data_IF_811562770153
#
_entry.id   IF_811562770153
#
_cell.length_a   1.000
_cell.length_b   1.000
_cell.length_c   1.000
_cell.angle_alpha   90.00
_cell.angle_beta   90.00
_cell.angle_gamma   90.00
#
_symmetry.space_group_name_H-M   'P 1'
#
loop_
_entity.id
_entity.type
_entity.pdbx_description
1 polymer ?
#
# COMPACT_ATOMS: atom_id res chain seq x y z
N UNK A 1 -6.49 -2.88 8.47
CA UNK A 1 -4.88 -2.82 8.91
C UNK A 1 -5.08 -1.46 9.96
N UNK A 2 -5.70 -0.43 9.42
CA UNK A 2 -4.99 0.74 10.95
C UNK A 2 -5.88 0.80 12.23
N UNK A 3 -7.26 0.14 12.09
CA UNK A 3 -7.75 0.10 13.48
C UNK A 3 -7.33 -0.91 14.20
N UNK A 4 -7.29 -2.55 13.69
CA UNK A 4 -6.57 -3.80 14.03
C UNK A 4 -5.38 -4.14 14.37
N UNK A 5 -4.45 -3.10 13.73
CA UNK A 5 -3.43 -3.84 13.58
C UNK A 5 -2.60 -2.67 14.01
N UNK A 6 -2.21 -1.17 13.57
CA UNK A 6 -1.81 -0.29 13.64
C UNK A 6 -2.05 0.63 15.15
N UNK A 7 -3.66 0.15 14.99
CA UNK A 7 -3.45 1.44 16.85
C UNK A 7 -3.13 0.23 17.75
N UNK A 8 -3.23 -0.88 18.06
CA UNK A 8 -2.88 -2.26 19.09
C UNK A 8 -1.69 -1.75 19.31
N UNK A 9 -1.07 -1.81 17.90
CA UNK A 9 0.57 -1.51 17.72
C UNK A 9 0.96 -0.61 18.51
N UNK A 10 0.76 0.47 18.67
CA UNK A 10 0.97 2.09 18.99
C UNK A 10 0.61 2.10 20.50
N UNK A 11 -0.11 0.89 21.10
CA UNK A 11 -0.38 0.58 22.58
C UNK A 11 0.88 -0.32 23.18
N UNK A 12 1.20 -1.05 22.60
CA UNK A 12 1.85 -2.32 22.97
C UNK A 12 3.29 -2.20 23.12
N UNK A 13 4.42 -0.97 22.21
CA UNK A 13 5.38 -0.96 22.38
C UNK A 13 6.20 -0.04 21.94
N UNK A 14 7.71 0.82 22.13
CA UNK A 14 7.94 1.78 21.75
C UNK A 14 8.11 1.96 20.15
N UNK A 15 7.84 3.41 19.65
CA UNK A 15 8.07 3.97 18.43
C UNK A 15 10.01 3.76 18.24
N UNK A 16 10.33 3.44 17.07
CA UNK A 16 12.01 3.90 17.17
C UNK A 16 11.68 5.59 16.14
N UNK A 17 12.18 6.29 16.28
CA UNK A 17 12.10 8.09 15.99
C UNK A 17 12.46 8.07 14.46
N UNK A 18 13.46 7.26 13.86
CA UNK A 18 13.98 7.10 12.90
C UNK A 18 13.05 6.77 11.53
N UNK A 19 11.94 5.54 11.54
CA UNK A 19 10.81 5.07 10.70
C UNK A 19 9.56 5.69 10.91
N UNK A 20 9.34 5.65 9.68
CA UNK A 20 7.33 5.61 9.80
C UNK A 20 6.51 4.82 10.91
N UNK A 21 5.59 5.04 11.54
CA UNK A 21 4.98 4.26 12.55
C UNK A 21 4.54 2.83 11.88
N UNK A 22 3.96 3.55 10.40
CA UNK A 22 2.92 2.20 9.63
C UNK A 22 3.82 1.29 9.50
N UNK A 23 5.13 1.36 8.93
CA UNK A 23 6.15 0.69 8.64
C UNK A 23 6.98 -0.35 9.61
N UNK A 24 7.09 0.40 10.73
CA UNK A 24 7.40 -0.64 11.75
C UNK A 24 5.87 -1.40 12.36
N UNK A 25 4.89 -0.83 12.36
CA UNK A 25 3.89 -1.66 12.21
C UNK A 25 4.08 -3.02 11.51
N UNK A 26 4.31 -2.66 10.39
CA UNK A 26 3.86 -4.00 9.27
C UNK A 26 5.10 -4.75 9.30
N UNK A 27 6.41 -4.28 9.87
CA UNK A 27 7.65 -4.86 10.23
C UNK A 27 7.12 -5.76 10.81
N UNK A 28 6.84 -5.13 12.31
CA UNK A 28 6.38 -6.23 13.70
C UNK A 28 5.59 -7.33 13.14
N UNK A 29 4.71 -7.31 12.63
CA UNK A 29 3.72 -8.45 12.08
C UNK A 29 3.59 -9.17 10.88
N UNK A 30 4.99 -9.00 9.89
CA UNK A 30 6.04 -9.80 8.79
C UNK A 30 6.91 -10.29 9.81
N UNK A 31 7.50 -9.86 10.32
CA UNK A 31 8.50 -10.46 12.18
C UNK A 31 8.14 -11.91 12.05
N UNK A 32 6.82 -11.27 13.46
CA UNK A 32 6.35 -12.10 14.03
C UNK A 32 5.55 -13.73 12.89
N UNK A 33 5.10 -13.11 11.56
CA UNK A 33 4.84 -14.18 10.48
C UNK A 33 6.13 -15.12 10.00
N UNK A 34 7.14 -14.81 10.15
CA UNK A 34 8.38 -15.33 9.56
C UNK A 34 8.87 -16.06 11.40
N UNK A 35 9.03 -15.38 12.02
CA UNK A 35 9.17 -16.52 13.67
C UNK A 35 7.94 -17.60 13.50
N UNK A 36 6.85 -17.65 13.18
CA UNK A 36 5.91 -18.86 12.75
C UNK A 36 6.14 -19.90 11.74
N UNK A 37 7.28 -19.63 11.14
CA UNK A 37 7.40 -20.28 9.74
C UNK A 37 8.97 -20.25 9.86
N UNK A 38 9.67 -20.80 10.97
CA UNK A 38 10.82 -20.91 11.28
C UNK A 38 11.54 -21.67 10.53
N UNK A 39 10.92 -23.19 10.19
CA UNK A 39 11.07 -24.10 9.62
C UNK A 39 11.47 -23.48 7.80
N UNK A 40 10.88 -22.38 7.61
CA UNK A 40 10.83 -21.99 5.94
C UNK A 40 11.47 -21.20 5.72
N UNK A 41 12.96 -20.82 4.97
CA UNK A 41 13.28 -19.53 4.50
C UNK A 41 12.47 -18.48 4.02
N UNK A 42 11.93 -17.55 4.28
CA UNK A 42 11.09 -16.44 3.78
C UNK A 42 11.76 -15.09 4.12
N UNK A 43 11.52 -14.57 2.50
CA UNK A 43 12.61 -13.30 2.03
C UNK A 43 11.54 -12.32 2.29
N UNK A 44 11.69 -11.11 2.82
CA UNK A 44 10.76 -10.04 2.50
C UNK A 44 10.89 -9.06 2.52
N UNK A 45 10.33 -8.15 1.37
CA UNK A 45 11.19 -7.22 0.42
C UNK A 45 9.43 -6.24 0.80
N UNK A 46 9.83 -4.97 1.42
CA UNK A 46 8.73 -4.10 1.89
C UNK A 46 8.50 -3.07 0.63
N UNK A 47 7.25 -2.70 0.66
CA UNK A 47 7.02 -1.42 -0.75
C UNK A 47 8.11 -0.30 -0.20
N UNK A 48 8.49 0.30 0.49
CA UNK A 48 9.53 1.36 0.76
C UNK A 48 10.93 0.98 0.36
N UNK A 49 10.79 -0.01 0.31
CA UNK A 49 12.81 -0.45 0.29
C UNK A 49 13.17 0.37 -0.52
N UNK A 50 14.36 0.20 -0.63
CA UNK A 50 14.81 0.62 -1.93
C UNK A 50 16.26 0.13 -2.63
N UNK A 51 16.78 -0.36 -3.28
CA UNK A 51 18.44 -0.46 -3.66
C UNK A 51 19.37 1.04 -3.61
N UNK A 52 20.75 0.83 -3.41
CA UNK A 52 21.46 1.90 -3.06
C UNK A 52 21.54 2.77 -4.04
N UNK A 53 20.99 2.30 -5.62
CA UNK A 53 20.77 3.27 -6.89
C UNK A 53 19.41 4.01 -6.76
N UNK A 54 18.85 3.51 -5.79
CA UNK A 54 17.36 4.47 -5.70
C UNK A 54 16.45 3.78 -5.82
N UNK A 55 16.67 2.91 -6.83
CA UNK A 55 15.74 1.62 -7.70
C UNK A 55 14.49 0.96 -6.38
N UNK A 56 13.19 0.75 -6.35
CA UNK A 56 12.85 -0.24 -5.44
C UNK A 56 13.05 -1.79 -5.83
N UNK A 57 13.15 -2.07 -4.86
CA UNK A 57 13.76 -3.40 -4.60
C UNK A 57 12.54 -4.67 -5.21
N UNK A 58 11.52 -4.20 -5.55
CA UNK A 58 10.47 -4.67 -6.25
C UNK A 58 9.22 -3.86 -6.59
N UNK A 59 8.48 -3.99 -7.79
CA UNK A 59 7.42 -3.34 -8.57
C UNK A 59 6.41 -3.62 -7.82
N UNK A 60 5.74 -3.23 -6.66
CA UNK A 60 4.68 -3.28 -5.75
C UNK A 60 3.36 -3.58 -6.91
N UNK A 61 3.29 -2.65 -7.37
CA UNK A 61 1.56 -2.46 -8.42
C UNK A 61 1.21 -3.85 -9.05
N UNK A 62 2.63 -4.55 -9.97
CA UNK A 62 2.96 -5.05 -10.85
C UNK A 62 2.88 -6.45 -9.99
N UNK A 63 3.58 -6.64 -8.96
CA UNK A 63 3.27 -8.30 -7.78
C UNK A 63 1.89 -8.21 -7.74
N UNK A 64 1.07 -6.94 -7.24
CA UNK A 64 -0.59 -7.11 -6.96
C UNK A 64 -1.44 -7.41 -8.18
N UNK A 65 -1.37 -7.23 -9.30
CA UNK A 65 -1.56 -6.90 -10.71
C UNK A 65 -1.49 -9.06 -11.03
N UNK A 66 -0.49 -9.60 -11.28
CA UNK A 66 -0.03 -10.66 -11.30
C UNK A 66 -0.74 -11.75 -10.42
N UNK A 67 -0.78 -11.60 -8.97
CA UNK A 67 -1.51 -12.35 -7.87
C UNK A 67 -2.67 -12.23 -8.06
N UNK A 68 -3.61 -11.42 -8.87
CA UNK A 68 -5.13 -11.71 -8.69
C UNK A 68 -5.23 -10.21 -7.81
N UNK A 69 -4.85 -9.59 -7.34
CA UNK A 69 -5.34 -8.80 -6.30
C UNK A 69 -5.97 -7.46 -6.52
N UNK A 70 -5.55 -6.75 -7.49
CA UNK A 70 -5.97 -5.68 -7.92
C UNK A 70 -5.30 -5.32 -9.35
N UNK A 71 -6.63 -4.82 -10.39
CA UNK A 71 -5.94 -4.55 -11.46
C UNK A 71 -5.19 -3.35 -11.77
N UNK A 72 -3.91 -3.61 -12.28
CA UNK A 72 -2.95 -1.94 -12.52
C UNK A 72 -3.06 -1.72 -13.39
N UNK A 73 -3.67 -0.54 -13.48
CA UNK A 73 -4.04 0.36 -14.78
C UNK A 73 -2.88 1.14 -14.87
N UNK A 74 -2.40 1.62 -16.27
CA UNK A 74 -1.21 2.19 -16.67
C UNK A 74 -1.44 2.83 -18.18
N UNK A 75 -0.86 4.16 -18.37
CA UNK A 75 -0.92 4.72 -19.71
C UNK A 75 -1.64 3.97 -20.88
N UNK A 76 -0.91 3.06 -20.79
CA UNK A 76 -1.02 1.90 -22.36
C UNK A 76 -2.69 0.87 -22.31
N UNK A 77 -3.11 1.38 -20.94
CA UNK A 77 -4.59 0.64 -21.04
C UNK A 77 -5.14 1.74 -21.29
N UNK A 78 -5.06 2.90 -21.55
CA UNK A 78 -5.88 3.72 -22.35
C UNK A 78 -6.00 4.03 -23.98
N UNK A 79 -6.72 3.90 -24.59
CA UNK A 79 -6.96 3.55 -25.99
C UNK A 79 -6.66 5.42 -26.65
N UNK A 80 -7.13 6.58 -26.12
CA UNK A 80 -7.48 7.90 -26.84
C UNK A 80 -6.26 8.10 -25.42
N UNK A 81 -5.33 8.31 -25.24
CA UNK A 81 -4.30 8.97 -24.48
C UNK A 81 -4.34 10.60 -24.71
N UNK A 82 -4.87 11.42 -23.49
CA UNK A 82 -4.77 12.64 -23.74
C UNK A 82 -3.34 13.67 -22.93
N UNK A 83 -2.19 12.83 -22.50
CA UNK A 83 -1.30 13.49 -22.28
C UNK A 83 -0.71 13.70 -22.44
N UNK A 84 0.25 13.55 -23.72
CA UNK A 84 1.36 14.14 -24.70
C UNK A 84 2.32 13.60 -23.93
N UNK A 85 3.59 14.34 -23.78
CA UNK A 85 4.69 14.05 -23.24
C UNK A 85 4.82 13.96 -21.63
N UNK A 86 3.98 13.91 -21.28
CA UNK A 86 3.64 14.33 -19.66
C UNK A 86 3.96 12.75 -19.17
N UNK A 87 4.33 12.43 -17.99
CA UNK A 87 4.84 11.12 -17.30
C UNK A 87 3.44 10.96 -16.65
N UNK A 88 3.01 10.15 -16.49
CA UNK A 88 1.39 9.20 -15.92
C UNK A 88 2.22 8.05 -15.40
N UNK A 89 2.03 8.10 -14.31
CA UNK A 89 1.88 6.87 -13.41
C UNK A 89 1.07 6.13 -13.17
N UNK A 90 1.15 5.11 -13.30
CA UNK A 90 -0.33 3.80 -12.83
C UNK A 90 -0.80 3.59 -11.59
N UNK A 91 -1.46 3.28 -11.86
CA UNK A 91 -2.17 2.75 -10.13
C UNK A 91 -2.94 1.57 -10.17
N UNK A 92 -3.10 0.87 -9.24
CA UNK A 92 -3.82 -0.13 -8.57
C UNK A 92 -5.20 0.31 -8.52
N UNK A 93 -6.42 -0.42 -8.64
CA UNK A 93 -7.66 -0.58 -8.24
C UNK A 93 -7.98 -2.44 -7.50
N UNK A 94 -8.86 -2.18 -6.20
CA UNK A 94 -9.31 -3.54 -5.80
C UNK A 94 -10.40 -3.90 -6.03
N UNK A 95 -11.00 -4.26 -6.68
CA UNK A 95 -12.41 -4.52 -6.93
C UNK A 95 -13.49 -4.72 -5.81
N UNK A 96 -12.98 -4.90 -4.81
CA UNK A 96 -13.81 -4.71 -3.22
C UNK A 96 -13.45 -3.06 -2.50
N UNK A 97 -12.54 -2.32 -2.84
CA UNK A 97 -11.82 -1.44 -2.13
C UNK A 97 -11.55 -0.11 -2.64
N UNK A 98 -11.65 -0.07 -4.35
CA UNK A 98 -11.17 0.83 -4.81
C UNK A 98 -9.83 1.17 -4.78
N UNK A 99 -8.95 2.47 -4.66
CA UNK A 99 -8.46 2.68 -4.15
C UNK A 99 -7.81 2.99 -2.54
N UNK A 100 -8.66 2.56 -1.54
CA UNK A 100 -8.56 2.62 -0.55
C UNK A 100 -7.47 1.30 0.51
N UNK A 101 -6.66 0.71 -0.54
CA UNK A 101 -5.82 -0.28 0.19
C UNK A 101 -4.33 0.57 -0.26
N UNK A 102 -3.23 -0.15 0.46
CA UNK A 102 -1.86 -0.12 -0.02
C UNK A 102 -0.95 -1.63 0.31
N UNK A 103 -0.50 -1.70 -1.27
CA UNK A 103 0.20 -2.51 -0.97
C UNK A 103 1.74 -2.57 0.05
N UNK A 104 1.79 -3.51 1.15
CA UNK A 104 3.27 -3.26 1.87
C UNK A 104 4.37 -4.52 1.87
N UNK A 105 4.36 -5.42 0.93
CA UNK A 105 5.69 -6.50 0.88
C UNK A 105 5.13 -7.29 0.14
N UNK A 106 5.97 -8.17 -0.54
CA UNK A 106 6.32 -9.51 -1.13
C UNK A 106 7.44 -10.48 -0.19
N UNK A 107 6.50 -11.36 -0.38
CA UNK A 107 7.32 -12.63 0.13
C UNK A 107 7.68 -13.59 -0.75
N UNK A 108 8.84 -13.85 -0.80
CA UNK A 108 9.30 -14.97 -1.22
C UNK A 108 10.09 -15.86 -0.20
N UNK A 109 9.12 -17.41 -1.37
CA UNK A 109 9.99 -18.60 -0.12
C UNK A 109 10.53 -19.30 -1.21
N UNK A 110 12.00 -19.21 -0.60
CA UNK A 110 13.03 -19.97 -1.54
C UNK A 110 12.98 -21.30 -1.56
N UNK A 111 12.99 -21.86 -2.51
CA UNK A 111 12.78 -23.69 -2.49
C UNK A 111 11.42 -23.88 -2.64
N UNK A 112 10.34 -23.25 -2.59
CA UNK A 112 8.95 -23.66 -2.78
C UNK A 112 8.81 -23.38 -4.11
N UNK A 113 8.30 -24.61 -4.73
CA UNK A 113 7.52 -24.46 -6.20
C UNK A 113 6.36 -24.87 -6.34
N UNK A 114 5.85 -24.02 -7.13
CA UNK A 114 4.08 -24.37 -7.58
C UNK A 114 3.70 -24.29 -8.77
N UNK A 115 4.76 -25.37 -10.02
CA UNK A 115 4.72 -25.05 -11.13
C UNK A 115 3.03 -25.43 -11.22
N UNK A 116 1.88 -25.71 -10.57
CA UNK A 116 0.77 -26.16 -11.09
C UNK A 116 -0.59 -24.69 -10.47
N UNK A 117 0.09 -23.86 -9.79
CA UNK A 117 -0.41 -22.73 -9.42
C UNK A 117 -1.31 -22.03 -10.44
N UNK A 118 -2.59 -22.22 -10.20
CA UNK A 118 -3.29 -21.27 -11.26
C UNK A 118 -3.42 -20.52 -10.60
N UNK A 119 -2.69 -19.37 -11.78
CA UNK A 119 -2.86 -17.45 -11.68
C UNK A 119 -4.35 -17.40 -12.07
N UNK A 120 -4.64 -16.37 -11.09
CA UNK A 120 -6.07 -15.80 -11.35
C UNK A 120 -5.64 -14.11 -11.46
N UNK A 121 -6.42 -13.61 -12.83
CA UNK A 121 -6.28 -12.77 -13.52
C UNK A 121 -7.16 -11.74 -12.63
N UNK A 122 -6.43 -10.38 -12.61
CA UNK A 122 -7.10 -9.17 -11.52
C UNK A 122 -8.17 -8.93 -12.43
N UNK A 123 -9.21 -8.29 -11.33
CA UNK A 123 -10.65 -7.89 -12.24
C UNK A 123 -10.61 -6.87 -12.32
N UNK A 124 -10.97 -6.42 -13.82
CA UNK A 124 -11.21 -5.41 -14.42
C UNK A 124 -12.61 -4.64 -13.58
N UNK A 125 -12.11 -3.67 -12.78
CA UNK A 125 -13.43 -2.87 -12.27
C UNK A 125 -13.55 -1.75 -12.99
N UNK A 126 -12.46 -1.21 -14.03
CA UNK A 126 -12.68 0.21 -14.88
C UNK A 126 -12.73 0.05 -16.08
N UNK A 127 -13.93 -0.16 -16.81
CA UNK A 127 -13.97 -1.15 -18.10
C UNK A 127 -13.61 -0.20 -18.97
N UNK A 128 -14.27 1.22 -18.87
CA UNK A 128 -13.96 2.25 -19.81
C UNK A 128 -13.11 3.02 -20.10
N UNK A 129 -12.68 3.45 -21.22
CA UNK A 129 -11.74 4.16 -21.76
C UNK A 129 -11.45 5.66 -20.88
N UNK A 130 -12.86 6.38 -20.69
CA UNK A 130 -12.74 7.46 -20.10
C UNK A 130 -12.85 7.73 -18.33
N UNK A 131 -13.09 6.28 -17.82
CA UNK A 131 -12.68 5.84 -16.30
C UNK A 131 -11.43 5.72 -16.45
N UNK A 132 -10.90 5.57 -17.23
CA UNK A 132 -9.58 4.77 -16.85
C UNK A 132 -8.42 6.45 -17.04
N UNK A 133 -9.15 7.04 -17.75
CA UNK A 133 -8.07 8.38 -18.03
C UNK A 133 -8.52 9.12 -16.93
N UNK A 134 -10.21 9.17 -16.38
CA UNK A 134 -10.12 10.11 -15.29
C UNK A 134 -9.70 9.30 -13.67
N UNK A 135 -9.50 8.00 -13.16
CA UNK A 135 -8.58 7.22 -12.56
C UNK A 135 -7.32 8.05 -12.55
N UNK A 136 -6.62 7.78 -14.10
CA UNK A 136 -4.92 8.24 -13.66
C UNK A 136 -4.89 10.05 -13.85
N UNK A 137 -5.69 10.58 -13.94
CA UNK A 137 -5.72 12.42 -14.13
C UNK A 137 -5.55 12.69 -12.38
N UNK A 138 -7.05 11.80 -11.78
CA UNK A 138 -7.09 11.92 -10.44
C UNK A 138 -5.85 11.51 -9.39
N UNK A 139 -5.49 10.17 -10.27
CA UNK A 139 -4.67 10.04 -9.44
C UNK A 139 -3.03 10.60 -9.27
N UNK A 140 -3.07 11.21 -10.88
CA UNK A 140 -1.73 11.80 -10.70
C UNK A 140 -1.60 13.44 -10.28
N UNK A 141 -2.54 13.99 -10.52
CA UNK A 141 -3.12 15.62 -10.33
C UNK A 141 -3.58 15.68 -9.18
N UNK A 142 -4.21 14.87 -8.45
CA UNK A 142 -5.53 15.17 -7.35
C UNK A 142 -5.64 14.32 -6.75
N UNK A 143 -4.75 13.62 -6.40
CA UNK A 143 -4.44 12.18 -5.67
C UNK A 143 -4.64 12.51 -3.88
N UNK A 144 -4.18 14.09 -3.31
CA UNK A 144 -4.43 14.70 -2.14
C UNK A 144 -6.00 14.58 -1.99
N UNK A 145 -7.10 14.63 -2.85
CA UNK A 145 -8.50 14.82 -2.59
C UNK A 145 -9.26 13.50 -2.22
N UNK A 146 -8.12 12.28 -2.67
CA UNK A 146 -8.88 10.94 -2.74
C UNK A 146 -9.92 10.16 -3.09
N UNK A 147 -10.17 11.47 -3.89
CA UNK A 147 -11.28 11.19 -5.24
C UNK A 147 -11.26 10.12 -6.09
N UNK A 148 -9.88 9.67 -6.05
CA UNK A 148 -8.74 8.51 -7.17
C UNK A 148 -9.41 7.57 -6.88
N UNK A 149 -9.62 7.38 -5.62
CA UNK A 149 -10.04 5.97 -4.63
C UNK A 149 -11.59 5.58 -4.66
N UNK A 150 -12.36 6.23 -5.10
CA UNK A 150 -13.33 6.01 -5.48
C UNK A 150 -14.37 5.84 -6.85
N UNK A 151 -12.71 5.80 -7.62
CA UNK A 151 -13.35 5.87 -9.03
C UNK A 151 -14.50 4.56 -9.23
N UNK A 152 -14.52 3.18 -8.57
CA UNK A 152 -15.87 2.47 -8.30
C UNK A 152 -16.35 2.74 -7.27
N UNK A 153 -17.57 1.63 -7.21
CA UNK A 153 -18.55 1.78 -5.81
C UNK A 153 -17.53 1.02 -4.88
N UNK A 154 -17.38 1.06 -3.32
CA UNK A 154 -16.39 1.15 -2.87
C UNK A 154 -17.27 0.47 -1.13
N UNK A 155 -17.11 -0.72 -0.78
CA UNK A 155 -17.45 -1.62 0.35
C UNK A 155 -17.19 -0.61 1.92
N UNK A 156 -15.78 -0.02 1.93
CA UNK A 156 -15.29 -0.14 3.17
C UNK A 156 -14.14 1.17 2.01
N UNK A 157 -14.23 2.51 3.34
CA UNK A 157 -13.24 3.18 3.33
C UNK A 157 -12.33 3.69 4.55
N UNK A 158 -11.36 4.50 4.28
CA UNK A 158 -10.63 4.43 5.24
C UNK A 158 -11.65 5.69 6.33
N UNK A 159 -11.46 5.75 7.48
CA UNK A 159 -12.13 6.42 8.02
C UNK A 159 -11.50 7.66 8.44
N UNK A 160 -12.48 8.63 8.84
CA UNK A 160 -11.87 10.12 8.84
C UNK A 160 -11.06 10.21 9.43
N UNK A 161 -10.34 9.68 10.79
CA UNK A 161 -9.06 9.42 11.55
C UNK A 161 -7.72 9.22 10.62
N UNK A 162 -7.94 7.96 9.71
CA UNK A 162 -7.15 7.27 9.39
C UNK A 162 -6.46 8.45 7.95
N UNK A 163 -7.87 8.82 7.58
CA UNK A 163 -7.58 9.63 6.47
C UNK A 163 -6.32 11.13 7.24
N UNK A 164 -7.09 11.48 8.19
CA UNK A 164 -6.40 12.66 8.74
C UNK A 164 -4.72 11.36 8.70
N UNK A 165 -4.51 11.03 9.47
CA UNK A 165 -3.02 10.29 9.79
C UNK A 165 -2.61 10.11 8.44
N UNK A 166 -2.90 9.81 7.46
CA UNK A 166 -1.86 10.09 6.51
C UNK A 166 -1.62 10.89 5.41
N UNK A 167 -3.23 11.80 5.71
CA UNK A 167 -2.95 13.15 5.11
C UNK A 167 -1.71 13.85 6.19
N UNK A 168 -1.06 13.43 7.17
CA UNK A 168 -0.72 14.45 7.66
C UNK A 168 1.17 13.81 7.34
N UNK A 169 2.32 14.84 7.16
CA UNK A 169 3.11 14.44 6.70
C UNK A 169 4.10 13.62 7.49
N UNK A 170 5.06 12.67 6.71
CA UNK A 170 5.62 11.70 8.14
C UNK A 170 6.42 12.00 8.70
N UNK A 171 6.49 13.32 8.59
CA UNK A 171 7.71 13.89 10.07
C UNK A 171 6.92 14.81 11.39
N UNK A 172 6.00 14.75 10.55
CA UNK A 172 4.75 15.26 11.80
C UNK A 172 4.04 14.03 12.46
N UNK A 173 3.53 12.57 11.86
CA UNK A 173 2.69 11.90 12.39
C UNK A 173 3.39 11.12 14.13
N UNK A 174 4.46 11.27 14.33
CA UNK A 174 4.46 11.35 15.57
C UNK A 174 3.91 12.46 16.80
N UNK A 175 4.44 13.15 16.33
CA UNK A 175 3.57 14.96 16.63
C UNK A 175 1.94 14.55 16.73
N UNK A 176 1.28 14.02 16.02
CA UNK A 176 0.00 13.85 15.78
C UNK A 176 -0.39 12.30 17.41
N UNK A 177 0.37 11.68 16.56
CA UNK A 177 0.32 10.91 17.92
C UNK A 177 0.25 10.38 19.30
N UNK A 178 1.47 11.57 19.91
CA UNK A 178 1.81 12.17 21.03
C UNK A 178 0.34 13.05 21.33
N UNK A 179 -0.07 13.80 20.71
CA UNK A 179 -1.07 14.60 21.06
C UNK A 179 -2.59 13.95 21.24
N UNK A 180 -2.68 13.00 20.43
CA UNK A 180 -4.27 12.24 20.51
C UNK A 180 -4.33 11.11 21.70
N UNK A 181 -2.81 11.00 22.21
CA UNK A 181 -3.35 10.15 23.74
C UNK A 181 -2.44 8.87 23.29
N UNK A 182 -2.31 8.51 22.37
CA UNK A 182 -1.84 7.14 21.32
C UNK A 182 -0.54 6.56 21.71
N UNK A 183 0.42 7.53 22.72
CA UNK A 183 1.59 7.37 22.92
C UNK A 183 1.29 7.29 24.40
N UNK A 184 1.33 6.50 25.47
CA UNK A 184 1.88 6.17 27.03
C UNK A 184 3.06 7.12 26.88
N UNK A 185 3.32 7.93 27.49
CA UNK A 185 4.47 8.64 28.00
C UNK A 185 5.85 7.38 28.39
N UNK A 186 5.67 6.69 28.45
CA UNK A 186 7.00 5.70 28.39
C UNK A 186 7.48 5.35 27.25
N UNK A 187 8.02 6.19 26.83
CA UNK A 187 9.51 5.85 25.75
C UNK A 187 9.84 6.67 24.57
N UNK A 188 10.86 8.00 25.30
CA UNK A 188 11.85 8.95 24.55
C UNK A 188 12.45 8.43 24.79
N UNK A 189 13.74 7.40 24.26
CA UNK A 189 14.72 6.73 23.84
C UNK A 189 15.00 7.03 22.68
#
# INVERSE_FOLDING_TARGET
>A
MFDKAFKPFLRNGPLKKIRDPVDQCISHHLTLLRESLADQQVDIMYDYELLPNRKPKFLAQTAAHIAGAAYYYQRKDVQQDPWGEKKIYGVCIHPRYGGWFAIRALLLFPGVEVPSLLQKTPVDCVTTDEKRIELLEKFNFHWRDWSYRDITEVKEKYSEEQKTYFATPPAERLKLLTLQGGLQRNAIH
#
